data_IF_583850411540
#
_entry.id   IF_583850411540
#
_cell.length_a   1.000
_cell.length_b   1.000
_cell.length_c   1.000
_cell.angle_alpha   90.00
_cell.angle_beta   90.00
_cell.angle_gamma   90.00
#
_symmetry.space_group_name_H-M   'P 1'
#
loop_
_entity.id
_entity.type
_entity.pdbx_description
1 polymer ?
#
# COMPACT_ATOMS: atom_id res chain seq x y z
N UNK A 1 8.88 -9.58 9.41
CA UNK A 1 7.71 -7.69 9.71
C UNK A 1 6.11 -7.91 8.81
N UNK A 2 5.68 -6.57 9.70
CA UNK A 2 4.51 -6.69 8.65
C UNK A 2 4.92 -5.18 7.61
N UNK A 3 3.97 -4.89 6.92
CA UNK A 3 4.33 -3.81 5.65
C UNK A 3 4.45 -2.53 6.09
N UNK A 4 3.30 -2.24 7.10
CA UNK A 4 3.16 -1.10 7.69
C UNK A 4 4.69 -0.60 8.66
N UNK A 5 4.83 -1.61 8.88
CA UNK A 5 5.81 -1.37 10.17
C UNK A 5 7.14 -1.03 9.35
N UNK A 6 7.46 -2.11 8.03
CA UNK A 6 8.63 -1.35 7.46
C UNK A 6 8.66 0.28 6.92
N UNK A 7 7.63 0.46 6.15
CA UNK A 7 7.36 1.75 5.71
C UNK A 7 7.69 2.88 7.50
N UNK A 8 7.40 2.57 8.12
CA UNK A 8 7.29 3.73 9.70
C UNK A 8 9.11 3.60 9.40
N UNK A 9 9.46 2.13 10.11
CA UNK A 9 10.72 2.38 10.50
C UNK A 9 11.72 2.45 9.29
N UNK A 10 11.65 2.80 7.93
CA UNK A 10 12.41 3.23 6.63
C UNK A 10 12.13 4.61 6.58
N UNK A 11 11.02 5.26 7.01
CA UNK A 11 10.54 6.70 7.08
C UNK A 11 11.52 7.28 8.60
N UNK A 12 11.51 6.52 9.64
CA UNK A 12 12.18 7.04 10.67
C UNK A 12 13.88 7.13 10.29
N UNK A 13 14.13 5.99 9.73
CA UNK A 13 15.63 6.57 9.06
C UNK A 13 16.37 7.14 8.52
N UNK A 14 15.13 7.85 7.36
CA UNK A 14 15.42 8.77 6.58
C UNK A 14 14.78 10.47 7.17
N UNK A 15 14.56 10.72 8.60
CA UNK A 15 13.22 11.40 9.00
C UNK A 15 12.60 12.20 8.48
N UNK A 16 11.42 10.82 7.59
CA UNK A 16 10.53 11.95 7.32
C UNK A 16 9.16 10.78 7.88
N UNK A 17 8.03 11.63 7.60
CA UNK A 17 6.69 11.03 8.12
C UNK A 17 6.29 10.95 6.73
N UNK A 18 5.50 9.37 7.20
CA UNK A 18 4.24 8.23 6.74
C UNK A 18 3.13 9.21 6.99
N UNK A 19 2.40 9.82 5.80
CA UNK A 19 1.14 10.11 5.75
C UNK A 19 -0.13 9.57 5.27
N UNK A 20 -0.89 8.70 6.04
CA UNK A 20 -1.80 7.99 5.51
C UNK A 20 -3.11 8.35 5.55
N UNK A 21 -4.04 8.40 4.60
CA UNK A 21 -5.00 9.12 4.74
C UNK A 21 -5.95 8.07 4.10
N UNK A 22 -7.02 7.51 4.93
CA UNK A 22 -8.09 6.84 4.94
C UNK A 22 -9.55 7.54 4.61
N UNK A 23 -10.03 7.29 3.59
CA UNK A 23 -11.73 7.32 3.35
C UNK A 23 -12.88 6.33 3.06
N UNK A 24 -13.52 6.37 3.27
CA UNK A 24 -14.58 5.02 3.23
C UNK A 24 -15.23 5.27 1.88
N UNK A 25 -15.39 4.21 1.37
CA UNK A 25 -16.00 4.62 -0.29
C UNK A 25 -17.03 3.64 -0.84
N UNK A 26 -18.27 3.76 -1.33
CA UNK A 26 -19.03 2.81 -1.69
C UNK A 26 -20.44 2.29 -0.64
N UNK A 27 -21.37 2.20 -0.98
CA UNK A 27 -22.37 2.34 -0.31
C UNK A 27 -22.37 0.97 1.33
N UNK A 28 -22.98 1.07 2.43
CA UNK A 28 -22.82 1.03 3.58
C UNK A 28 -22.98 -0.54 3.72
N UNK A 29 -23.73 -1.64 2.44
CA UNK A 29 -24.14 -2.93 2.65
C UNK A 29 -22.24 -3.72 1.87
N UNK A 30 -21.71 -2.60 1.39
CA UNK A 30 -21.04 -2.81 0.35
C UNK A 30 -19.18 -2.11 0.71
N UNK A 31 -19.28 -1.46 1.81
CA UNK A 31 -18.67 -0.29 2.63
C UNK A 31 -16.95 -0.91 1.81
N UNK A 32 -15.95 -0.04 1.79
CA UNK A 32 -14.80 0.04 1.21
C UNK A 32 -14.25 0.96 2.18
N UNK A 33 -12.34 0.60 2.51
CA UNK A 33 -11.88 1.95 2.68
C UNK A 33 -10.85 1.42 1.18
N UNK A 34 -10.56 3.14 1.04
CA UNK A 34 -9.46 3.32 0.47
C UNK A 34 -8.57 3.96 1.04
N UNK A 35 -6.98 4.12 0.96
CA UNK A 35 -5.98 5.14 1.75
C UNK A 35 -4.85 4.90 0.85
N UNK A 36 -4.92 6.18 0.79
CA UNK A 36 -3.21 6.95 0.01
C UNK A 36 -2.35 7.13 1.08
N UNK A 37 -0.67 7.12 0.99
CA UNK A 37 0.09 6.95 1.46
C UNK A 37 1.06 7.82 0.46
N UNK A 38 1.36 8.96 1.50
CA UNK A 38 2.28 10.20 1.47
C UNK A 38 3.76 9.63 1.79
N UNK A 39 4.81 10.27 1.18
CA UNK A 39 6.09 10.61 1.89
C UNK A 39 6.42 11.58 1.50
N UNK A 40 6.84 12.65 2.41
CA UNK A 40 7.84 13.59 2.05
C UNK A 40 8.85 13.30 1.17
N UNK A 41 9.48 14.47 0.42
CA UNK A 41 10.13 13.65 -0.89
C UNK A 41 10.10 12.70 -1.71
N UNK A 42 9.04 12.65 -2.30
CA UNK A 42 8.34 11.68 -3.22
C UNK A 42 7.14 11.86 -3.73
N UNK A 43 7.11 12.24 -4.73
CA UNK A 43 5.88 12.63 -5.81
C UNK A 43 5.16 11.39 -6.21
N UNK A 44 5.47 10.49 -5.72
CA UNK A 44 4.30 8.84 -5.81
C UNK A 44 3.13 8.89 -4.63
N UNK A 45 2.21 8.32 -4.82
CA UNK A 45 1.12 8.02 -3.87
C UNK A 45 0.92 6.86 -3.33
N UNK A 46 1.10 6.20 -2.85
CA UNK A 46 1.06 4.80 -2.49
C UNK A 46 -0.66 4.33 -2.06
N UNK A 47 -1.16 3.64 -2.85
CA UNK A 47 -2.58 3.17 -3.11
C UNK A 47 -3.23 1.97 -2.59
N UNK A 48 -3.88 2.18 -1.67
CA UNK A 48 -4.62 0.36 -1.12
C UNK A 48 -6.13 0.55 -1.17
N UNK A 49 -6.42 -0.48 -1.22
CA UNK A 49 -7.98 -0.68 -1.28
C UNK A 49 -8.47 -1.89 -0.61
N UNK A 50 -9.55 -1.65 0.55
CA UNK A 50 -9.95 -3.14 1.43
C UNK A 50 -10.90 -3.18 1.89
N UNK A 51 -11.76 -3.94 2.82
CA UNK A 51 -12.86 -4.25 3.69
C UNK A 51 -13.24 -3.14 5.11
N UNK A 52 -11.77 -3.58 5.39
CA UNK A 52 -11.11 -2.64 6.44
C UNK A 52 -9.97 -1.45 6.45
N UNK A 53 -9.96 -0.73 7.35
CA UNK A 53 -8.67 0.57 7.13
C UNK A 53 -7.77 -0.15 7.32
N UNK A 54 -6.98 -0.76 8.38
CA UNK A 54 -6.10 -1.87 8.60
C UNK A 54 -5.53 -2.42 7.50
N UNK A 55 -6.25 -3.58 6.52
CA UNK A 55 -5.92 -3.84 5.37
C UNK A 55 -5.70 -2.87 4.10
N UNK A 56 -6.59 -2.22 4.08
CA UNK A 56 -6.34 -0.51 3.27
C UNK A 56 -5.01 -0.26 3.27
N UNK A 57 -4.41 0.31 4.38
CA UNK A 57 -3.45 1.02 4.83
C UNK A 57 -1.88 -0.28 4.13
N UNK A 58 -2.12 -1.26 4.41
CA UNK A 58 -1.65 -1.94 4.34
C UNK A 58 -1.30 -2.45 2.89
N UNK A 59 -1.93 -3.00 1.97
CA UNK A 59 -1.86 -2.56 0.48
C UNK A 59 -1.52 -1.04 0.17
N UNK A 60 -1.95 0.13 0.65
CA UNK A 60 -1.30 1.07 0.29
C UNK A 60 0.86 1.61 0.69
N UNK A 61 0.51 0.44 1.91
CA UNK A 61 2.41 0.89 2.07
C UNK A 61 3.23 -0.34 0.93
N UNK A 62 1.94 -1.56 0.28
CA UNK A 62 3.21 -2.55 -0.25
C UNK A 62 3.07 -1.64 -1.86
N UNK A 63 2.27 -0.77 -2.08
CA UNK A 63 1.99 0.05 -3.50
C UNK A 63 3.60 0.59 -3.35
N UNK A 64 3.47 1.46 -2.44
CA UNK A 64 4.76 2.57 -2.04
C UNK A 64 5.90 1.73 -2.04
N UNK A 65 6.00 0.39 -1.39
CA UNK A 65 7.17 -0.59 -1.64
C UNK A 65 7.83 -0.89 -2.88
N UNK A 66 6.70 -1.11 -3.54
CA UNK A 66 6.83 -1.50 -4.45
C UNK A 66 7.66 -0.04 -5.82
N UNK A 67 6.75 0.87 -5.68
CA UNK A 67 7.61 2.23 -6.19
C UNK A 67 8.87 2.29 -5.52
N UNK A 68 8.77 2.14 -4.40
CA UNK A 68 10.77 2.29 -4.10
C UNK A 68 11.58 1.44 -5.03
N UNK A 69 11.24 -0.08 -4.87
CA UNK A 69 11.77 -0.88 -5.50
C UNK A 69 12.35 -0.28 -6.81
N UNK A 70 10.98 -0.01 -7.88
CA UNK A 70 11.54 0.09 -9.18
C UNK A 70 11.70 1.15 -9.40
N UNK A 71 12.00 2.14 -8.67
CA UNK A 71 13.16 2.94 -8.80
C UNK A 71 14.42 2.98 -8.05
N UNK A 72 14.63 1.70 -7.70
CA UNK A 72 15.84 1.14 -6.86
C UNK A 72 16.24 2.54 -5.36
N UNK A 73 15.51 2.68 -4.97
CA UNK A 73 15.50 3.58 -3.53
C UNK A 73 15.90 2.20 -2.67
N UNK A 74 15.68 1.46 -2.74
CA UNK A 74 15.48 0.09 -1.61
C UNK A 74 15.94 -0.89 -2.66
N UNK A 75 16.79 -1.89 -1.87
CA UNK A 75 16.73 -3.62 -2.69
C UNK A 75 15.70 -4.33 -2.42
N UNK A 76 16.18 -5.45 -3.08
CA UNK A 76 14.84 -6.51 -2.58
C UNK A 76 15.48 -7.13 -1.25
N UNK A 77 17.01 -6.91 -1.50
CA UNK A 77 17.34 -7.66 0.02
C UNK A 77 16.65 -7.19 1.38
N UNK A 78 16.46 -5.50 1.16
CA UNK A 78 15.64 -4.96 2.21
C UNK A 78 14.57 -5.14 2.74
N UNK A 79 13.95 -6.02 1.76
CA UNK A 79 12.19 -6.40 1.92
C UNK A 79 12.37 -8.06 2.11
N UNK A 80 12.94 -8.46 2.07
CA UNK A 80 13.48 -9.83 2.47
C UNK A 80 12.33 -10.92 3.43
N UNK A 81 12.92 -10.02 4.96
CA UNK A 81 11.97 -10.21 5.79
C UNK A 81 10.67 -9.74 6.09
N UNK A 82 9.72 -8.66 5.16
CA UNK A 82 8.36 -8.00 4.67
C UNK A 82 7.77 -9.25 4.01
N UNK A 83 6.90 -9.08 5.15
CA UNK A 83 5.34 -10.21 4.48
C UNK A 83 4.92 -9.06 2.96
N UNK A 84 5.25 -9.04 2.14
CA UNK A 84 4.92 -9.18 0.78
C UNK A 84 4.61 -10.13 -0.13
N UNK A 85 3.02 -10.54 -0.40
CA UNK A 85 2.44 -11.25 -1.30
C UNK A 85 2.96 -10.86 -2.48
N UNK A 86 4.08 -11.76 -3.18
CA UNK A 86 4.18 -11.36 -4.64
C UNK A 86 3.01 -11.30 -6.00
N UNK A 87 3.07 -10.51 -5.84
CA UNK A 87 1.87 -10.41 -7.35
C UNK A 87 2.19 -10.84 -8.49
N UNK A 88 1.85 -12.61 -8.10
CA UNK A 88 1.88 -13.34 -9.46
C UNK A 88 0.31 -12.15 -10.54
N UNK A 89 1.07 -11.81 -12.02
CA UNK A 89 0.64 -11.35 -13.13
C UNK A 89 -0.73 -12.07 -13.28
N UNK A 90 -1.47 -13.01 -12.55
CA UNK A 90 -3.02 -13.54 -12.58
C UNK A 90 -4.07 -13.29 -11.95
N UNK A 91 -3.70 -11.61 -10.90
CA UNK A 91 -4.95 -11.68 -10.35
C UNK A 91 -5.39 -9.73 -10.51
N UNK A 92 -4.67 -9.28 -11.42
CA UNK A 92 -5.31 -8.42 -11.83
C UNK A 92 -6.80 -8.25 -13.24
N UNK A 93 -7.67 -9.14 -12.02
CA UNK A 93 -9.17 -9.00 -12.87
C UNK A 93 -10.02 -9.88 -11.79
N UNK A 94 -10.32 -9.49 -10.22
CA UNK A 94 -11.80 -9.87 -9.53
C UNK A 94 -12.49 -9.16 -9.69
N UNK A 95 -13.14 -8.15 -10.46
CA UNK A 95 -14.77 -8.68 -10.75
C UNK A 95 -14.99 -6.78 -10.38
N UNK A 96 -15.34 -5.38 -11.31
CA UNK A 96 -15.93 -5.66 -12.67
C UNK A 96 -17.21 -6.44 -12.59
N UNK A 97 -17.95 -6.68 -11.51
CA UNK A 97 -19.30 -7.28 -12.19
C UNK A 97 -20.54 -5.84 -11.64
N UNK A 98 -20.90 -4.51 -13.09
CA UNK A 98 -21.18 -5.38 -14.23
C UNK A 98 -22.16 -6.49 -13.98
N UNK A 99 -23.00 -6.39 -13.02
CA UNK A 99 -24.64 -7.21 -13.38
C UNK A 99 -25.47 -5.64 -13.16
N UNK A 100 -26.46 -5.80 -14.66
CA UNK A 100 -27.51 -4.74 -14.75
C UNK A 100 -28.23 -3.99 -13.58
#
# INVERSE_FOLDING_TARGET
>A
MDVKSFIHQWCTKKNVIPEFESRSTGPKHRQRFLCELRVEGFNYVGAGNSFNKKDAEKNASKDFIQYLLRQNIISPADVSGVRIKSFSSTHLCSNQTDKC
#
